data_IF_937524995988
#
_entry.id   IF_937524995988
#
_cell.length_a   1.000
_cell.length_b   1.000
_cell.length_c   1.000
_cell.angle_alpha   90.00
_cell.angle_beta   90.00
_cell.angle_gamma   90.00
#
_symmetry.space_group_name_H-M   'P 1'
#
loop_
_entity.id
_entity.type
_entity.pdbx_description
1 polymer ?
#
# COMPACT_ATOMS: atom_id res chain seq x y z
N UNK A 1 -11.29 -7.11 -13.01
CA UNK A 1 -11.44 -6.09 -12.09
C UNK A 1 -9.41 -5.74 -11.69
N UNK A 2 -9.20 -6.97 -10.94
CA UNK A 2 -7.62 -6.81 -10.48
C UNK A 2 -6.68 -6.50 -11.10
N UNK A 3 -6.79 -6.44 -13.02
CA UNK A 3 -5.99 -5.52 -13.30
C UNK A 3 -6.18 -3.96 -12.96
N UNK A 4 -7.00 -3.90 -13.42
CA UNK A 4 -7.67 -2.31 -13.53
C UNK A 4 -7.80 -2.25 -12.19
N UNK A 5 -8.00 -2.23 -11.25
CA UNK A 5 -7.15 -1.93 -9.95
C UNK A 5 -5.87 -1.69 -9.64
N UNK A 6 -5.23 -2.63 -9.88
CA UNK A 6 -3.57 -2.52 -9.92
C UNK A 6 -3.14 -1.23 -10.75
N UNK A 7 -3.62 -1.34 -11.93
CA UNK A 7 -3.01 0.39 -13.00
C UNK A 7 -3.58 1.33 -11.57
N UNK A 8 -5.06 1.67 -10.96
CA UNK A 8 -4.99 2.79 -10.54
C UNK A 8 -4.31 2.70 -9.05
N UNK A 9 -4.09 1.46 -8.50
CA UNK A 9 -3.10 1.41 -7.08
C UNK A 9 -1.63 1.98 -7.57
N UNK A 10 -1.47 1.42 -8.42
CA UNK A 10 0.13 2.22 -9.40
C UNK A 10 0.34 3.71 -9.68
N UNK A 11 -1.08 4.36 -9.90
CA UNK A 11 -1.23 5.79 -10.64
C UNK A 11 -1.40 6.25 -9.31
N UNK A 12 -2.13 5.83 -8.01
CA UNK A 12 -2.39 6.41 -6.74
C UNK A 12 -1.11 7.54 -6.49
N UNK A 13 -0.01 7.46 -6.66
CA UNK A 13 1.32 8.20 -6.25
C UNK A 13 1.90 8.90 -7.31
N UNK A 14 2.00 8.80 -8.22
CA UNK A 14 2.57 9.36 -9.60
C UNK A 14 2.22 10.91 -9.53
N UNK A 15 1.31 11.23 -9.29
CA UNK A 15 0.65 12.42 -9.08
C UNK A 15 2.15 13.39 -7.88
N UNK A 16 2.32 12.59 -6.96
CA UNK A 16 2.75 13.35 -5.78
C UNK A 16 4.25 13.01 -5.59
N UNK A 17 4.77 11.82 -6.31
CA UNK A 17 6.46 11.76 -6.93
C UNK A 17 6.48 12.91 -8.03
N UNK A 18 5.83 13.74 -8.90
CA UNK A 18 5.75 14.37 -10.02
C UNK A 18 6.21 15.46 -8.98
N UNK A 19 5.36 15.78 -8.12
CA UNK A 19 5.57 17.28 -7.78
C UNK A 19 6.41 17.27 -7.06
N UNK A 20 7.15 16.72 -6.14
CA UNK A 20 8.24 16.18 -5.39
C UNK A 20 9.60 16.38 -6.32
N UNK A 21 9.68 15.48 -7.42
CA UNK A 21 10.52 15.34 -8.33
C UNK A 21 11.04 16.56 -8.85
N UNK A 22 10.09 17.59 -9.61
CA UNK A 22 9.92 19.03 -9.78
C UNK A 22 9.91 19.96 -9.10
N UNK A 23 10.87 20.34 -8.39
CA UNK A 23 10.40 21.29 -7.61
C UNK A 23 10.92 22.64 -8.29
N UNK A 24 11.66 22.71 -9.23
CA UNK A 24 11.30 23.67 -10.27
C UNK A 24 10.26 24.01 -10.79
N UNK A 25 8.99 23.41 -10.44
CA UNK A 25 8.15 23.55 -11.14
C UNK A 25 7.06 24.06 -10.43
N UNK A 26 6.77 23.77 -8.98
CA UNK A 26 5.83 23.63 -7.95
C UNK A 26 7.21 24.14 -6.60
N UNK A 27 7.65 25.41 -6.87
CA UNK A 27 8.51 26.18 -5.63
C UNK A 27 7.82 26.63 -4.29
N UNK A 28 6.53 26.50 -4.39
CA UNK A 28 5.23 26.86 -3.09
C UNK A 28 4.86 25.86 -2.68
N UNK A 29 5.30 24.59 -2.87
CA UNK A 29 5.07 23.52 -2.44
C UNK A 29 5.67 22.86 -1.70
N UNK A 30 5.60 22.09 -0.21
CA UNK A 30 6.59 21.10 0.78
C UNK A 30 6.74 20.31 0.18
N UNK A 31 8.67 19.66 -0.11
CA UNK A 31 8.81 18.54 -0.61
C UNK A 31 8.56 17.55 0.72
N UNK A 32 7.99 18.00 2.08
CA UNK A 32 7.55 17.30 2.80
C UNK A 32 6.70 16.25 2.59
N UNK A 33 6.38 15.09 2.25
CA UNK A 33 5.55 14.22 1.60
C UNK A 33 4.52 13.70 2.63
N UNK A 34 4.59 14.13 4.18
CA UNK A 34 3.08 14.36 4.90
C UNK A 34 2.65 15.61 4.49
N UNK A 35 2.68 16.58 4.12
CA UNK A 35 1.60 17.43 3.88
C UNK A 35 1.03 16.88 2.72
N UNK A 36 1.15 16.40 1.61
CA UNK A 36 0.01 15.38 0.58
C UNK A 36 -0.58 14.16 1.78
N UNK A 37 -0.31 14.11 2.69
CA UNK A 37 -0.95 12.64 3.45
C UNK A 37 -2.37 13.22 3.57
N UNK A 38 -2.65 14.37 3.71
CA UNK A 38 -3.56 15.31 4.28
C UNK A 38 -4.50 14.81 3.16
N UNK A 39 -3.80 15.92 2.17
CA UNK A 39 -4.80 16.19 1.14
C UNK A 39 -4.99 14.38 0.01
N UNK A 40 -4.08 13.47 0.30
CA UNK A 40 -4.64 12.70 -0.30
C UNK A 40 -5.48 11.69 0.59
N UNK A 41 -5.63 11.76 1.70
CA UNK A 41 -7.05 10.70 2.70
C UNK A 41 -7.90 11.55 2.12
N UNK A 42 -7.99 13.01 2.24
CA UNK A 42 -9.26 13.59 2.22
C UNK A 42 -10.03 13.42 0.79
N UNK A 43 -9.08 13.58 -0.25
CA UNK A 43 -9.70 12.83 -1.54
C UNK A 43 -10.48 11.39 -1.54
N UNK A 44 -9.75 10.57 -0.73
CA UNK A 44 -10.12 9.41 -0.60
C UNK A 44 -11.69 9.65 0.24
N UNK A 45 -11.66 10.70 1.42
CA UNK A 45 -13.03 10.52 1.80
C UNK A 45 -14.32 10.90 1.02
N UNK A 46 -13.33 12.30 0.35
CA UNK A 46 -14.54 12.81 -0.39
C UNK A 46 -15.15 12.07 -1.52
N UNK A 47 -14.46 11.30 -2.29
CA UNK A 47 -14.63 10.29 -3.52
C UNK A 47 -15.45 9.24 -2.86
N UNK A 48 -15.18 8.42 -1.68
CA UNK A 48 -15.79 7.47 -0.57
C UNK A 48 -17.46 7.70 -0.14
N UNK A 49 -17.47 9.22 -0.42
CA UNK A 49 -18.56 9.90 0.27
C UNK A 49 -19.69 10.19 -0.97
N UNK A 50 -19.10 10.11 -1.74
CA UNK A 50 -19.42 10.54 -3.29
C UNK A 50 -20.09 9.46 -3.61
N UNK A 51 -19.81 8.26 -3.90
CA UNK A 51 -19.69 6.78 -4.27
C UNK A 51 -20.70 6.23 -3.40
N UNK A 52 -20.84 6.49 -1.88
CA UNK A 52 -21.87 6.10 -0.76
C UNK A 52 -23.07 6.97 -1.07
N UNK A 53 -22.95 7.93 -1.48
CA UNK A 53 -24.12 8.73 -1.65
C UNK A 53 -25.04 8.40 -3.31
N UNK A 54 -24.13 7.91 -4.05
CA UNK A 54 -24.91 7.51 -5.38
C UNK A 54 -25.05 6.00 -4.56
N UNK A 55 -24.56 5.78 -4.17
CA UNK A 55 -25.43 4.49 -3.94
C UNK A 55 -26.37 4.44 -3.34
N UNK A 56 -26.29 5.03 -2.21
CA UNK A 56 -27.56 5.24 -1.16
C UNK A 56 -28.76 5.97 -2.03
N UNK A 57 -28.78 6.38 -3.08
CA UNK A 57 -29.85 7.47 -4.05
C UNK A 57 -29.99 6.02 -4.98
N UNK A 58 -29.40 5.09 -5.41
CA UNK A 58 -29.74 4.54 -6.42
C UNK A 58 -30.53 3.16 -5.34
N UNK A 59 -30.16 2.99 -4.31
CA UNK A 59 -30.94 1.65 -3.56
C UNK A 59 -32.04 2.48 -2.77
N UNK A 60 -32.83 3.85 -3.10
CA UNK A 60 -34.12 4.73 -2.33
C UNK A 60 -33.83 4.44 -1.23
N UNK A 61 -33.15 4.79 -0.43
CA UNK A 61 -32.46 5.10 1.02
C UNK A 61 -32.37 3.63 2.16
N UNK A 62 -32.07 2.43 1.24
CA UNK A 62 -32.60 1.20 1.88
C UNK A 62 -30.99 0.23 1.51
N UNK A 63 -29.77 1.09 1.51
CA UNK A 63 -27.79 0.37 2.00
C UNK A 63 -28.21 -0.76 2.52
N UNK A 64 -28.27 -1.87 1.89
CA UNK A 64 -28.13 -3.19 2.41
C UNK A 64 -26.28 -3.44 3.28
N UNK A 65 -26.51 -2.55 4.28
CA UNK A 65 -24.65 -2.15 4.95
C UNK A 65 -25.20 -3.56 6.24
N UNK A 66 -24.33 -4.40 6.41
CA UNK A 66 -24.52 -5.22 7.09
C UNK A 66 -23.20 -4.79 9.03
N UNK A 67 -23.97 -4.42 9.79
CA UNK A 67 -23.30 -3.79 10.86
C UNK A 67 -22.40 -4.61 11.57
N UNK A 68 -22.06 -5.74 11.29
CA UNK A 68 -21.33 -6.90 11.49
C UNK A 68 -19.36 -6.76 10.75
N UNK A 69 -20.05 -6.02 9.30
CA UNK A 69 -18.76 -5.46 8.58
C UNK A 69 -17.88 -4.39 9.11
N UNK A 70 -18.70 -3.33 9.79
CA UNK A 70 -18.39 -2.12 9.86
C UNK A 70 -16.97 -1.80 10.73
N UNK A 71 -16.76 -2.68 11.91
CA UNK A 71 -15.93 -3.19 13.14
C UNK A 71 -14.37 -3.40 12.32
N UNK A 72 -14.83 -4.50 11.67
CA UNK A 72 -13.15 -4.99 10.73
C UNK A 72 -13.21 -3.93 9.87
N UNK A 73 -14.05 -3.64 8.97
CA UNK A 73 -13.42 -2.46 8.16
C UNK A 73 -13.07 -1.17 8.53
N UNK A 74 -13.61 -0.88 9.60
CA UNK A 74 -12.58 0.09 9.96
C UNK A 74 -11.68 0.16 10.86
N UNK A 75 -11.35 -1.16 11.28
CA UNK A 75 -10.25 -1.60 12.02
C UNK A 75 -8.48 -2.11 10.93
N UNK A 76 -9.38 -2.08 9.87
CA UNK A 76 -8.74 -2.27 8.06
C UNK A 76 -8.50 -1.20 7.59
N UNK A 77 -8.93 -0.06 7.85
CA UNK A 77 -8.72 1.26 7.20
C UNK A 77 -7.69 2.30 8.10
N UNK A 78 -7.69 1.47 9.54
CA UNK A 78 -6.76 2.37 10.36
C UNK A 78 -5.10 1.38 9.89
N UNK A 79 -4.90 0.31 10.17
CA UNK A 79 -3.80 -0.18 9.80
C UNK A 79 -3.57 0.05 8.27
N UNK A 80 -4.36 0.15 7.12
CA UNK A 80 -4.16 1.08 5.66
C UNK A 80 -3.53 2.43 5.84
N UNK A 81 -4.16 2.80 6.51
CA UNK A 81 -4.09 4.43 6.42
C UNK A 81 -2.27 4.00 7.07
N UNK A 82 -2.17 4.00 8.47
CA UNK A 82 -0.69 3.91 9.14
C UNK A 82 -0.12 3.66 8.06
N UNK A 83 -0.02 2.22 7.80
CA UNK A 83 0.96 1.65 6.24
C UNK A 83 1.17 2.89 5.45
N UNK A 84 0.27 3.69 4.49
CA UNK A 84 0.35 4.86 3.91
C UNK A 84 1.00 5.75 4.22
N UNK A 85 0.61 6.11 5.62
CA UNK A 85 1.48 7.49 6.15
C UNK A 85 3.00 7.01 6.33
N UNK A 86 3.28 6.01 6.68
CA UNK A 86 4.38 4.86 6.85
C UNK A 86 5.39 5.20 5.22
N UNK A 87 4.74 4.47 4.61
CA UNK A 87 4.53 4.38 2.79
C UNK A 87 5.70 5.89 2.39
N UNK A 88 4.74 7.13 3.23
CA UNK A 88 5.03 8.38 2.13
C UNK A 88 6.41 8.54 2.99
N UNK A 89 6.76 8.41 4.05
CA UNK A 89 7.92 9.09 4.88
C UNK A 89 9.13 8.15 4.13
N UNK A 90 8.94 6.52 3.81
CA UNK A 90 10.12 6.12 3.52
C UNK A 90 10.34 6.10 2.33
N UNK A 91 9.00 6.68 0.91
CA UNK A 91 9.12 7.33 -0.19
C UNK A 91 10.31 8.72 0.04
N UNK A 92 10.35 9.52 0.72
CA UNK A 92 10.45 10.83 1.21
C UNK A 92 12.82 10.38 1.61
N UNK A 93 12.83 9.24 2.21
CA UNK A 93 14.03 8.93 2.50
C UNK A 93 14.84 7.90 1.59
N UNK A 94 14.09 7.07 0.91
CA UNK A 94 14.69 5.67 0.55
C UNK A 94 14.44 6.30 -1.23
N UNK A 95 14.07 7.56 -1.59
CA UNK A 95 12.88 7.45 -3.32
C UNK A 95 12.10 5.77 -3.50
N UNK A 96 11.44 6.63 -4.22
CA UNK A 96 10.36 5.47 -4.87
C UNK A 96 10.85 3.73 -5.38
N UNK A 97 12.11 4.17 -6.14
CA UNK A 97 12.66 3.35 -6.66
C UNK A 97 13.00 1.80 -5.84
N UNK A 98 13.43 2.50 -4.69
CA UNK A 98 13.66 1.24 -3.35
C UNK A 98 12.64 1.08 -2.20
N UNK A 99 11.72 2.23 -2.07
CA UNK A 99 10.90 2.11 -1.06
C UNK A 99 9.80 0.70 -1.89
N UNK A 100 9.57 0.62 -3.09
CA UNK A 100 8.53 0.20 -4.08
C UNK A 100 8.93 -1.58 -3.93
N UNK A 101 9.97 -1.85 -4.15
CA UNK A 101 10.32 -2.75 -4.37
C UNK A 101 10.54 -3.41 -2.65
N UNK A 102 11.03 -2.81 -1.72
CA UNK A 102 11.15 -3.43 -0.14
C UNK A 102 9.42 -3.65 0.58
N UNK A 103 8.55 -3.19 0.08
CA UNK A 103 6.95 -2.68 0.33
C UNK A 103 6.30 -3.81 -0.36
N UNK A 104 6.83 -3.99 -1.50
CA UNK A 104 5.58 -5.11 -2.22
C UNK A 104 5.87 -6.87 -1.85
N UNK A 105 7.38 -6.77 -1.11
CA UNK A 105 7.81 -7.61 -0.91
C UNK A 105 7.57 -8.20 0.12
N UNK A 106 8.12 -7.25 1.22
CA UNK A 106 8.02 -7.57 3.04
C UNK A 106 6.44 -8.14 3.30
N UNK A 107 5.49 -7.37 3.25
CA UNK A 107 4.13 -7.61 3.59
C UNK A 107 4.01 -8.91 2.84
N UNK A 108 4.21 -9.56 1.45
CA UNK A 108 4.41 -11.04 0.74
C UNK A 108 4.56 -12.03 1.79
N UNK A 109 6.13 -11.62 2.08
CA UNK A 109 6.50 -12.94 3.18
C UNK A 109 5.81 -12.82 4.39
N UNK A 110 5.74 -11.95 5.00
CA UNK A 110 4.59 -11.77 6.22
C UNK A 110 3.00 -12.72 6.11
N UNK A 111 2.69 -12.08 5.34
CA UNK A 111 1.17 -13.14 4.69
C UNK A 111 1.54 -14.25 4.56
N UNK A 112 2.37 -15.02 3.78
CA UNK A 112 2.61 -16.06 3.27
C UNK A 112 3.26 -16.91 4.55
N UNK A 113 4.21 -16.18 5.48
CA UNK A 113 4.17 -16.78 6.69
C UNK A 113 2.76 -17.26 7.74
N UNK A 114 2.01 -15.77 7.75
CA UNK A 114 0.92 -16.16 8.61
C UNK A 114 0.12 -17.36 7.34
N UNK A 115 -0.07 -17.33 6.26
CA UNK A 115 -0.87 -18.36 6.09
C UNK A 115 -0.61 -20.15 6.56
N UNK A 116 0.69 -19.52 6.67
CA UNK A 116 1.17 -21.12 6.89
C UNK A 116 1.26 -21.81 8.16
N UNK A 117 1.41 -20.32 8.93
CA UNK A 117 1.29 -20.92 10.79
C UNK A 117 -0.21 -21.01 11.54
N UNK A 118 -0.78 -20.28 10.44
CA UNK A 118 -2.13 -20.10 10.85
C UNK A 118 -3.44 -20.89 10.49
N UNK A 119 -3.40 -20.90 9.11
CA UNK A 119 -4.02 -21.66 8.17
C UNK A 119 -3.79 -23.04 7.69
N UNK A 120 -2.20 -23.43 8.09
CA UNK A 120 -2.19 -24.73 8.06
C UNK A 120 -2.16 -25.29 6.43
N UNK A 121 -2.01 -24.24 5.60
CA UNK A 121 -2.97 -24.54 3.93
C UNK A 121 -1.57 -25.29 3.47
N UNK A 122 -0.53 -25.35 3.56
CA UNK A 122 0.88 -26.02 2.88
C UNK A 122 0.95 -27.20 3.80
N UNK A 123 0.09 -28.45 3.69
CA UNK A 123 0.76 -29.69 4.16
C UNK A 123 1.54 -30.27 3.19
N UNK A 124 3.30 -30.45 3.58
CA UNK A 124 3.99 -31.02 2.96
C UNK A 124 5.56 -30.17 2.56
N UNK A 125 6.97 -31.14 3.13
CA UNK A 125 8.41 -30.82 3.09
C UNK A 125 8.49 -29.89 1.85
N UNK A 126 8.43 -30.67 0.78
CA UNK A 126 8.64 -30.02 -0.63
C UNK A 126 8.36 -29.08 -0.43
N UNK A 127 6.46 -28.51 -0.60
CA UNK A 127 5.85 -26.87 -1.01
C UNK A 127 6.97 -26.16 0.49
N UNK A 128 7.49 -26.59 1.97
CA UNK A 128 7.83 -25.87 2.79
C UNK A 128 9.29 -25.47 2.03
N UNK A 129 9.75 -26.69 1.53
CA UNK A 129 11.35 -25.94 1.23
C UNK A 129 11.40 -24.70 0.05
N UNK A 130 10.58 -24.74 -1.11
CA UNK A 130 10.11 -24.12 -2.35
C UNK A 130 9.34 -22.48 -1.76
N UNK A 131 8.67 -22.57 -0.72
CA UNK A 131 8.58 -21.25 0.06
C UNK A 131 9.77 -20.47 0.67
N UNK A 132 10.27 -21.63 1.18
CA UNK A 132 11.41 -21.28 2.31
C UNK A 132 12.83 -20.55 1.24
N UNK A 133 12.72 -21.42 0.02
CA UNK A 133 13.85 -20.42 -0.85
C UNK A 133 13.17 -19.16 -1.42
N UNK A 134 11.95 -19.30 -2.00
CA UNK A 134 11.12 -18.38 -2.29
C UNK A 134 11.04 -16.60 -1.57
N UNK A 135 11.10 -17.15 0.02
CA UNK A 135 11.04 -16.05 0.55
C UNK A 135 12.70 -15.82 0.87
N UNK A 136 13.30 -16.47 1.36
CA UNK A 136 15.00 -16.42 1.16
C UNK A 136 15.27 -15.09 0.42
N UNK A 137 15.20 -15.41 -1.19
CA UNK A 137 15.11 -14.95 -2.52
C UNK A 137 14.66 -13.43 -2.24
N UNK A 138 13.56 -13.54 -1.86
CA UNK A 138 12.60 -12.36 -1.84
C UNK A 138 13.31 -11.18 -0.48
N UNK A 139 14.21 -11.78 0.43
CA UNK A 139 14.20 -11.31 1.75
C UNK A 139 15.78 -10.92 1.10
N UNK A 140 16.77 -11.14 0.45
CA UNK A 140 18.15 -10.95 -0.17
C UNK A 140 18.03 -10.00 -1.42
N UNK A 141 17.03 -10.09 -2.19
CA UNK A 141 16.40 -8.92 -3.04
C UNK A 141 16.27 -7.68 -2.14
N UNK A 142 15.13 -7.49 -1.00
CA UNK A 142 14.81 -6.61 -0.26
C UNK A 142 16.65 -5.87 0.64
N UNK A 143 16.94 -6.53 1.01
CA UNK A 143 18.63 -6.41 1.14
C UNK A 143 19.19 -5.42 0.38
N UNK A 144 19.20 -6.08 -1.09
CA UNK A 144 20.43 -5.72 -2.12
C UNK A 144 19.33 -4.74 -2.70
N UNK A 145 18.48 -4.30 -2.79
CA UNK A 145 17.81 -3.03 -3.39
C UNK A 145 18.00 -2.13 -2.00
N UNK A 146 18.09 -2.22 -0.75
CA UNK A 146 18.08 -1.18 0.84
C UNK A 146 19.87 -1.11 0.47
N UNK A 147 20.74 -1.55 0.47
CA UNK A 147 22.36 -1.89 0.19
C UNK A 147 22.52 -0.63 -1.07
N UNK A 148 21.57 -0.78 -2.06
CA UNK A 148 21.90 0.30 -3.29
C UNK A 148 21.56 1.17 -3.25
N UNK A 149 21.22 1.57 -1.91
CA UNK A 149 20.83 3.35 -1.30
C UNK A 149 22.36 3.90 -0.75
N UNK A 150 22.93 2.84 -0.19
CA UNK A 150 23.99 2.83 1.06
C UNK A 150 25.38 3.37 -0.38
N UNK A 151 25.62 2.56 -1.40
CA UNK A 151 26.34 2.61 -2.49
C UNK A 151 26.77 3.81 -3.44
N UNK A 152 25.13 3.92 -3.67
CA UNK A 152 25.14 5.64 -4.70
C UNK A 152 25.04 6.60 -3.75
N UNK A 153 25.37 6.59 -2.30
CA UNK A 153 25.76 7.67 -1.43
C UNK A 153 27.16 8.57 -1.73
#
# INVERSE_FOLDING_TARGET
MSLIAGVFYGLTFVPVNYMVDNPHKFPKYPEDGLAYVFSHYFGIFLTATVIFIGYAINKHNQPVVSPFIFLPSFFSGLLWGTAQTAFFIANQHLSQAITFPIITMLPGCVASAWSILYFEEIKGLRNMKILGIAMSITLLGAIMVGLSKVVSL
#
